data_IF_070921293519
#
_entry.id   IF_070921293519
#
_cell.length_a   1.000
_cell.length_b   1.000
_cell.length_c   1.000
_cell.angle_alpha   90.00
_cell.angle_beta   90.00
_cell.angle_gamma   90.00
#
_symmetry.space_group_name_H-M   'P 1'
#
loop_
_entity.id
_entity.type
_entity.pdbx_description
1 polymer ?
#
# COMPACT_ATOMS: atom_id res chain seq x y z
N UNK A 1 20.13 9.45 -7.37
CA UNK A 1 19.21 8.59 -6.64
C UNK A 1 18.82 6.96 -7.64
N UNK A 2 19.25 5.96 -7.36
CA UNK A 2 18.62 4.48 -8.26
C UNK A 2 17.69 3.31 -8.18
N UNK A 3 17.02 4.53 -7.02
CA UNK A 3 15.86 3.67 -6.20
C UNK A 3 14.59 4.97 -6.15
N UNK A 4 13.77 4.22 -5.97
CA UNK A 4 12.37 5.44 -5.48
C UNK A 4 12.07 5.10 -3.50
N UNK A 5 11.73 6.28 -3.25
CA UNK A 5 10.90 6.22 -1.76
C UNK A 5 10.11 6.61 -1.62
N UNK A 6 9.26 5.72 -0.70
CA UNK A 6 7.62 6.04 -0.58
C UNK A 6 7.80 6.81 0.39
N UNK A 7 6.92 7.92 0.54
CA UNK A 7 6.57 8.35 1.72
C UNK A 7 5.40 8.72 2.54
N UNK A 8 4.84 7.68 3.31
CA UNK A 8 3.37 7.83 3.34
C UNK A 8 3.44 8.78 5.47
N UNK A 9 2.42 10.35 4.51
CA UNK A 9 2.39 11.46 5.89
C UNK A 9 0.92 10.69 6.99
N UNK A 10 1.38 10.49 8.23
CA UNK A 10 0.24 10.58 9.21
C UNK A 10 -0.17 9.33 9.22
N UNK A 11 0.21 8.22 8.55
CA UNK A 11 -0.09 6.67 8.97
C UNK A 11 -0.26 6.18 10.34
N UNK A 12 -1.79 6.24 10.43
CA UNK A 12 -1.32 4.98 11.88
C UNK A 12 -0.66 4.46 12.40
N UNK A 13 -0.77 4.66 13.92
CA UNK A 13 0.42 3.45 14.46
C UNK A 13 -1.01 1.78 13.90
N UNK A 14 -0.32 0.69 14.52
CA UNK A 14 -0.34 -0.16 14.20
C UNK A 14 -1.27 -0.86 12.85
N UNK A 15 -1.51 0.40 12.15
CA UNK A 15 -1.65 -0.01 10.50
C UNK A 15 -0.82 -1.43 10.22
N UNK A 16 -1.30 -2.25 9.22
CA UNK A 16 -0.97 -3.31 8.30
C UNK A 16 -0.61 -2.71 6.96
N UNK A 17 0.90 -2.82 6.96
CA UNK A 17 1.11 -2.13 5.67
C UNK A 17 2.03 -3.19 5.37
N UNK A 18 1.70 -3.38 3.87
CA UNK A 18 2.53 -4.48 2.94
C UNK A 18 2.98 -3.75 1.44
N UNK A 19 3.98 -3.97 0.88
CA UNK A 19 4.94 -3.96 -0.37
C UNK A 19 5.26 -5.52 -1.09
N UNK A 20 4.67 -5.83 -1.87
CA UNK A 20 4.86 -6.90 -2.72
C UNK A 20 4.51 -8.10 -1.92
N UNK A 21 5.53 -8.67 -1.32
CA UNK A 21 5.16 -10.01 -1.04
C UNK A 21 5.31 -10.05 0.50
N UNK A 22 5.60 -8.61 1.36
CA UNK A 22 6.06 -8.59 2.39
C UNK A 22 5.13 -7.90 3.28
N UNK A 23 4.67 -7.90 4.68
CA UNK A 23 3.93 -6.92 5.40
C UNK A 23 3.83 -7.25 6.61
N UNK A 24 3.51 -6.14 7.15
CA UNK A 24 4.00 -5.65 8.85
C UNK A 24 3.09 -5.09 9.66
N UNK A 25 3.06 -5.38 10.54
CA UNK A 25 2.26 -3.44 11.29
C UNK A 25 3.48 -2.82 11.72
N UNK A 26 3.11 -1.48 11.11
CA UNK A 26 4.10 -0.13 11.48
C UNK A 26 3.81 0.47 12.72
N UNK A 27 4.82 0.75 13.50
CA UNK A 27 5.02 1.69 14.86
C UNK A 27 4.57 3.01 14.48
N UNK A 28 4.37 3.85 15.25
CA UNK A 28 4.31 5.48 15.55
C UNK A 28 4.82 6.23 14.58
N UNK A 29 6.09 6.07 14.49
CA UNK A 29 7.48 6.75 14.07
C UNK A 29 7.26 6.48 12.56
N UNK A 30 6.78 5.25 11.51
CA UNK A 30 7.20 4.49 10.73
C UNK A 30 6.76 5.59 9.87
N UNK A 31 7.54 6.26 8.52
CA UNK A 31 6.86 7.23 7.40
C UNK A 31 7.15 6.52 6.05
N UNK A 32 7.16 5.46 5.77
CA UNK A 32 7.42 4.84 4.72
C UNK A 32 8.29 3.38 4.33
N UNK A 33 8.50 3.48 2.81
CA UNK A 33 9.64 2.25 3.06
C UNK A 33 10.29 3.09 1.49
N UNK A 34 11.66 2.94 2.11
CA UNK A 34 12.95 3.41 0.98
C UNK A 34 14.02 1.87 -0.31
N UNK A 35 14.30 2.93 -0.96
CA UNK A 35 15.42 1.99 -1.79
C UNK A 35 14.02 0.99 -2.69
N UNK A 36 12.98 1.15 -3.03
CA UNK A 36 12.44 0.74 -3.98
C UNK A 36 12.62 0.44 -5.06
N UNK A 37 12.76 -0.49 -5.77
CA UNK A 37 13.54 -0.32 -7.00
C UNK A 37 13.06 -0.32 -8.26
N UNK A 38 13.43 0.36 -9.27
CA UNK A 38 12.51 0.42 -10.72
C UNK A 38 11.57 -0.57 -10.98
N UNK A 39 10.10 -0.01 -11.59
CA UNK A 39 9.07 -1.22 -11.76
C UNK A 39 8.04 -1.40 -11.44
N UNK A 40 6.91 -1.85 -11.25
CA UNK A 40 5.69 -2.37 -10.98
C UNK A 40 6.13 -2.69 -9.30
N UNK A 41 5.48 -1.93 -8.13
CA UNK A 41 5.62 -2.80 -7.31
C UNK A 41 3.37 -2.50 -6.68
N UNK A 42 2.88 -3.37 -6.06
CA UNK A 42 1.90 -3.60 -5.10
C UNK A 42 2.22 -3.17 -3.95
N UNK A 43 1.16 -1.27 -2.83
CA UNK A 43 1.57 -1.63 -1.73
C UNK A 43 -0.13 -1.84 -1.21
N UNK A 44 -0.07 -2.44 -0.60
CA UNK A 44 -1.73 -2.18 0.47
C UNK A 44 -1.32 -2.07 1.81
N UNK A 45 -2.30 -2.25 2.13
CA UNK A 45 -2.73 -1.69 3.72
C UNK A 45 -4.12 -2.11 4.60
N UNK A 46 -4.25 -2.13 5.57
CA UNK A 46 -5.89 -2.40 6.28
C UNK A 46 -5.27 -1.24 7.32
N UNK A 47 -6.41 -0.41 7.75
CA UNK A 47 -6.32 -0.19 9.24
C UNK A 47 -7.01 -0.79 9.98
N UNK A 48 -6.53 -0.25 11.52
CA UNK A 48 -6.72 -1.12 12.20
C UNK A 48 -7.78 -0.98 12.91
N UNK A 49 -8.83 -1.46 13.71
CA UNK A 49 -9.89 -1.05 14.54
C UNK A 49 -9.26 -0.73 15.90
N UNK A 50 -9.91 -0.62 17.23
CA UNK A 50 -9.77 0.05 18.24
C UNK A 50 -9.49 -1.86 19.35
N UNK A 51 -10.18 -2.81 18.07
CA UNK A 51 -9.85 -4.21 18.81
C UNK A 51 -8.51 -4.71 18.06
N UNK A 52 -7.48 -3.84 17.68
CA UNK A 52 -6.63 -4.44 17.01
C UNK A 52 -6.66 -5.56 15.50
N UNK A 53 -8.07 -5.50 15.17
CA UNK A 53 -8.38 -6.34 13.77
C UNK A 53 -8.37 -5.40 12.51
N UNK A 54 -7.53 -6.06 11.67
CA UNK A 54 -7.45 -5.82 10.27
C UNK A 54 -9.04 -5.51 9.53
N UNK A 55 -8.85 -4.53 9.12
CA UNK A 55 -10.11 -4.76 8.25
C UNK A 55 -10.24 -4.55 6.73
N UNK A 56 -10.83 -3.87 5.84
CA UNK A 56 -10.69 -4.58 4.39
C UNK A 56 -9.28 -4.24 4.37
N UNK A 57 -8.25 -4.95 3.30
CA UNK A 57 -7.13 -4.28 2.68
C UNK A 57 -7.48 -3.56 1.25
N UNK A 58 -6.93 -2.52 1.70
CA UNK A 58 -6.62 -1.63 0.03
C UNK A 58 -5.63 -1.40 -0.62
N UNK A 59 -5.08 -1.35 -1.80
CA UNK A 59 -3.88 -1.27 -2.07
C UNK A 59 -3.56 -0.58 -3.37
N UNK A 60 -2.98 0.22 -4.04
CA UNK A 60 -2.35 0.65 -4.89
C UNK A 60 -1.69 0.05 -5.86
N UNK A 61 -1.23 0.20 -7.17
CA UNK A 61 0.08 -0.42 -7.91
C UNK A 61 1.00 1.03 -8.20
N UNK A 62 2.20 0.91 -7.81
CA UNK A 62 3.27 1.78 -8.30
C UNK A 62 3.77 1.42 -9.35
N UNK A 63 4.00 2.25 -10.65
CA UNK A 63 4.77 1.98 -11.77
C UNK A 63 6.16 3.02 -11.60
N UNK A 64 7.22 2.43 -10.78
CA UNK A 64 8.56 3.44 -10.44
C UNK A 64 9.73 3.56 -12.47
N UNK A 65 9.23 4.35 -13.07
CA UNK A 65 10.20 4.26 -14.20
C UNK A 65 11.33 5.25 -14.08
N UNK A 66 11.22 5.84 -12.85
CA UNK A 66 12.73 6.45 -12.45
C UNK A 66 12.69 6.98 -11.00
N UNK A 67 14.15 7.14 -10.35
CA UNK A 67 14.10 7.23 -8.96
C UNK A 67 13.67 8.75 -8.57
N UNK A 68 13.59 9.02 -7.29
CA UNK A 68 12.33 10.03 -6.67
C UNK A 68 11.44 9.60 -5.70
N UNK A 69 10.62 10.25 -5.29
CA UNK A 69 9.86 10.14 -4.42
C UNK A 69 8.28 10.49 -4.79
N UNK A 70 7.58 8.82 -3.91
CA UNK A 70 6.46 8.86 -3.97
C UNK A 70 5.59 9.27 -2.74
N UNK A 71 5.34 9.81 -2.50
CA UNK A 71 4.51 10.93 -1.19
C UNK A 71 3.02 10.67 -1.35
N UNK A 72 2.32 10.31 -0.55
CA UNK A 72 0.94 9.98 -0.04
C UNK A 72 0.61 10.60 1.76
N UNK A 73 -0.64 11.19 1.62
CA UNK A 73 -1.04 11.25 3.19
C UNK A 73 -2.12 10.79 3.56
N UNK A 74 -2.81 9.93 4.80
CA UNK A 74 -3.28 9.00 5.44
C UNK A 74 -4.65 10.43 5.43
N UNK A 75 -5.49 9.66 4.90
CA UNK A 75 -7.12 10.10 5.22
C UNK A 75 -7.86 9.87 6.52
N UNK A 76 -7.75 10.28 7.33
CA UNK A 76 -8.68 9.63 8.60
C UNK A 76 -10.00 9.12 8.43
N UNK A 77 -10.88 10.06 7.49
CA UNK A 77 -12.44 9.55 7.44
C UNK A 77 -12.42 8.86 6.18
N UNK A 78 -11.42 8.40 5.12
CA UNK A 78 -12.21 7.27 3.99
C UNK A 78 -11.32 5.92 4.52
N UNK A 79 -10.52 6.02 5.33
CA UNK A 79 -9.22 5.19 5.82
C UNK A 79 -7.81 5.05 4.51
N UNK A 80 -7.87 6.11 4.14
CA UNK A 80 -7.33 5.64 2.60
C UNK A 80 -5.79 6.47 2.59
N UNK A 81 -5.17 6.44 1.41
CA UNK A 81 -3.99 6.99 1.73
C UNK A 81 -4.35 8.21 0.01
N UNK A 82 -4.10 9.49 0.35
CA UNK A 82 -4.13 10.05 -0.86
C UNK A 82 -2.89 10.57 -1.64
N UNK A 83 -3.08 10.95 -2.89
CA UNK A 83 -1.31 11.50 -3.65
C UNK A 83 -1.10 12.72 -3.48
N UNK A 84 -0.26 13.39 -2.82
CA UNK A 84 0.67 14.26 -2.69
C UNK A 84 1.30 14.78 -4.19
N UNK A 85 1.07 15.80 -4.82
CA UNK A 85 1.89 16.24 -5.85
C UNK A 85 2.93 17.49 -5.37
N UNK A 86 3.82 16.81 -4.98
CA UNK A 86 5.54 17.82 -4.70
C UNK A 86 5.29 18.98 -5.82
N UNK A 87 6.02 20.13 -5.60
CA UNK A 87 6.16 21.42 -5.95
C UNK A 87 8.02 20.92 -5.91
N UNK A 88 8.82 21.42 -7.04
CA UNK A 88 10.04 21.65 -6.91
C UNK A 88 10.56 21.93 -5.79
N UNK A 89 10.57 22.71 -4.84
CA UNK A 89 10.57 23.52 -3.49
C UNK A 89 10.48 22.08 -2.66
N UNK A 90 9.40 21.82 -2.95
CA UNK A 90 9.50 20.61 -1.59
C UNK A 90 10.08 19.33 -1.81
N UNK A 91 10.62 19.20 -3.29
CA UNK A 91 11.31 17.69 -3.65
C UNK A 91 13.01 18.10 -3.05
N UNK A 92 13.04 19.88 -2.84
CA UNK A 92 14.53 19.92 -2.73
C UNK A 92 14.56 19.60 -0.89
N UNK A 93 13.46 20.33 -0.62
CA UNK A 93 13.39 19.82 1.03
C UNK A 93 13.50 18.83 1.58
N UNK A 94 12.76 17.81 0.47
CA UNK A 94 13.19 16.49 1.22
C UNK A 94 14.38 15.71 0.61
N UNK A 95 14.83 16.20 -0.05
CA UNK A 95 16.61 15.55 -0.56
C UNK A 95 17.27 16.33 0.43
N UNK A 96 17.19 17.44 0.88
CA UNK A 96 18.19 18.06 1.81
C UNK A 96 18.34 17.66 2.94
N UNK A 97 16.76 17.01 3.27
CA UNK A 97 16.59 16.49 4.63
C UNK A 97 16.49 15.07 4.97
N UNK A 98 16.79 14.33 3.75
CA UNK A 98 16.81 12.80 2.96
C UNK A 98 16.92 11.93 4.42
N UNK A 99 18.37 12.39 4.69
CA UNK A 99 19.27 11.38 6.01
C UNK A 99 18.26 11.52 7.15
N UNK A 100 17.45 12.04 7.75
CA UNK A 100 16.76 12.20 8.92
C UNK A 100 15.64 11.67 8.26
N UNK A 101 14.77 11.79 7.43
CA UNK A 101 13.46 11.44 6.43
C UNK A 101 13.51 9.94 6.31
N UNK A 102 14.89 9.30 6.64
CA UNK A 102 15.02 7.95 5.83
C UNK A 102 15.44 6.97 6.85
N UNK A 103 15.11 7.77 8.31
CA UNK A 103 15.29 7.30 9.81
C UNK A 103 14.15 6.34 10.08
N UNK A 104 13.66 7.32 9.47
CA UNK A 104 12.01 6.61 9.63
C UNK A 104 11.44 5.56 8.98
N UNK A 105 12.16 5.42 7.56
CA UNK A 105 11.71 4.97 6.13
C UNK A 105 12.17 3.01 6.34
N UNK A 106 11.38 1.99 6.36
CA UNK A 106 11.67 0.57 6.64
C UNK A 106 12.33 0.60 4.77
N UNK A 107 13.57 -0.39 5.15
CA UNK A 107 13.88 -1.07 4.28
C UNK A 107 12.84 -2.08 3.49
N UNK A 108 13.27 -1.45 2.02
CA UNK A 108 12.71 -2.41 1.02
C UNK A 108 12.86 -3.79 0.98
N UNK A 109 12.18 -4.77 1.33
CA UNK A 109 12.58 -6.14 1.48
C UNK A 109 13.28 -7.31 0.18
N UNK A 110 14.35 -6.40 -0.04
CA UNK A 110 15.32 -6.99 -1.10
C UNK A 110 15.50 -8.73 -1.38
N UNK A 111 15.19 -9.40 -0.21
CA UNK A 111 15.85 -11.02 -0.56
C UNK A 111 13.94 -11.67 -0.85
N UNK A 112 12.82 -10.67 -1.29
CA UNK A 112 11.73 -11.53 -1.69
C UNK A 112 11.82 -10.70 -3.48
N UNK A 113 12.44 -9.84 -3.53
CA UNK A 113 12.37 -9.00 -4.88
C UNK A 113 12.85 -9.94 -6.15
N UNK A 114 13.42 -11.13 -6.06
CA UNK A 114 13.66 -12.10 -7.04
C UNK A 114 12.30 -12.83 -7.06
N UNK A 115 11.51 -13.24 -6.48
CA UNK A 115 10.51 -13.46 -6.51
C UNK A 115 8.91 -12.80 -6.99
N UNK A 116 9.38 -11.37 -6.54
CA UNK A 116 8.07 -10.55 -6.69
C UNK A 116 7.98 -10.38 -8.38
N UNK A 117 9.76 -10.01 -8.69
CA UNK A 117 9.61 -10.20 -10.21
C UNK A 117 9.31 -11.19 -11.09
N UNK A 118 9.58 -12.43 -10.51
CA UNK A 118 8.72 -13.54 -11.23
C UNK A 118 7.35 -13.46 -11.33
N UNK A 119 6.90 -13.01 -10.01
CA UNK A 119 5.22 -13.21 -10.56
C UNK A 119 4.80 -11.63 -11.12
N UNK A 120 5.76 -10.59 -11.26
CA UNK A 120 5.11 -9.47 -11.85
C UNK A 120 5.75 -8.97 -13.37
N UNK A 121 7.04 -9.45 -13.96
CA UNK A 121 7.66 -9.18 -15.34
C UNK A 121 6.53 -9.67 -16.07
N UNK A 122 5.45 -9.68 -16.23
CA UNK A 122 4.87 -10.12 -17.33
C UNK A 122 3.68 -8.62 -17.42
N UNK A 123 3.76 -8.01 -16.31
CA UNK A 123 2.72 -7.27 -16.14
C UNK A 123 3.28 -5.50 -16.71
N UNK A 124 2.77 -4.71 -17.76
CA UNK A 124 2.92 -3.93 -18.93
C UNK A 124 2.68 -2.68 -18.23
N UNK A 125 2.59 -1.25 -18.30
CA UNK A 125 2.11 0.06 -17.82
C UNK A 125 0.66 -0.02 -19.21
N UNK A 126 0.87 -0.60 -20.09
CA UNK A 126 -0.73 -1.11 -20.84
C UNK A 126 -1.93 -1.91 -19.84
N UNK A 127 -0.91 -3.03 -19.41
CA UNK A 127 -1.86 -3.96 -18.67
C UNK A 127 -2.60 -3.23 -17.13
N UNK A 128 -1.50 -2.27 -16.61
CA UNK A 128 -2.20 -1.42 -15.52
C UNK A 128 -3.19 -0.61 -15.60
N UNK A 129 -2.63 0.43 -16.70
CA UNK A 129 -3.70 1.14 -17.72
C UNK A 129 -5.29 0.57 -17.84
N UNK A 130 -5.32 -0.69 -18.29
CA UNK A 130 -6.48 -1.65 -18.78
C UNK A 130 -7.33 -2.39 -17.38
N UNK A 131 -6.64 -2.31 -16.02
CA UNK A 131 -7.10 -3.02 -15.30
C UNK A 131 -7.34 -2.68 -13.53
N UNK A 132 -6.31 -1.51 -13.84
CA UNK A 132 -6.36 -1.02 -12.56
C UNK A 132 -7.88 0.15 -12.49
N UNK A 133 -8.74 0.34 -11.31
CA UNK A 133 -9.74 1.20 -11.50
C UNK A 133 -9.66 2.68 -11.38
N UNK A 134 -10.70 3.51 -12.07
CA UNK A 134 -10.04 5.14 -12.68
C UNK A 134 -10.28 5.44 -10.65
N UNK A 135 -10.05 4.85 -10.22
CA UNK A 135 -10.34 5.15 -8.64
C UNK A 135 -8.67 5.40 -7.76
N UNK A 136 -8.28 4.35 -8.91
CA UNK A 136 -6.55 3.82 -8.59
C UNK A 136 -6.03 2.81 -7.09
N UNK A 137 -7.18 2.30 -6.81
CA UNK A 137 -7.89 0.96 -5.88
C UNK A 137 -7.99 0.20 -6.09
N UNK A 138 -7.50 -0.75 -5.48
CA UNK A 138 -7.68 -2.02 -5.38
C UNK A 138 -8.44 -2.86 -3.81
N UNK A 139 -9.41 -3.36 -3.93
CA UNK A 139 -9.78 -3.85 -2.41
C UNK A 139 -10.16 -5.07 -2.85
N UNK A 140 -9.50 -5.69 -1.04
CA UNK A 140 -9.96 -7.31 -1.11
C UNK A 140 -11.36 -7.35 -0.44
N UNK A 141 -12.21 -8.39 -1.34
CA UNK A 141 -13.40 -8.40 -1.06
C UNK A 141 -13.51 -9.40 0.43
N UNK A 142 -14.17 -8.55 1.54
CA UNK A 142 -14.72 -9.28 2.54
C UNK A 142 -15.50 -10.88 1.95
N UNK A 143 -14.77 -11.67 3.16
CA UNK A 143 -15.36 -13.22 2.56
C UNK A 143 -16.98 -13.08 3.11
N UNK A 144 -18.05 -13.05 1.66
CA UNK A 144 -19.22 -13.37 1.88
C UNK A 144 -19.69 -14.77 2.92
N UNK A 145 -20.21 -14.17 3.87
CA UNK A 145 -21.14 -14.70 5.07
C UNK A 145 -22.26 -15.36 4.39
N UNK A 146 -22.62 -16.84 3.71
CA UNK A 146 -23.74 -16.97 3.05
C UNK A 146 -24.88 -17.39 4.28
N UNK A 147 -26.11 -16.93 4.65
CA UNK A 147 -26.89 -17.43 5.34
C UNK A 147 -27.56 -18.38 5.21
N UNK A 148 -27.04 -19.51 6.29
CA UNK A 148 -28.01 -20.68 5.84
C UNK A 148 -29.19 -20.50 5.58
N UNK A 149 -29.46 -21.87 4.80
CA UNK A 149 -30.96 -22.06 4.07
C UNK A 149 -32.04 -22.09 4.87
N UNK A 150 -32.87 -21.64 5.01
CA UNK A 150 -34.03 -21.85 5.66
C UNK A 150 -34.80 -22.61 5.09
N UNK A 151 -34.90 -24.25 4.95
CA UNK A 151 -35.29 -25.67 4.48
C UNK A 151 -35.92 -26.21 5.48
N UNK A 152 -36.25 -25.83 6.39
CA UNK A 152 -37.12 -26.67 7.67
C UNK A 152 -38.27 -26.13 8.04
N UNK A 153 -39.19 -25.49 7.61
CA UNK A 153 -40.59 -25.77 7.75
C UNK A 153 -41.45 -27.22 7.66
N UNK A 154 -41.15 -27.87 8.29
CA UNK A 154 -42.29 -29.12 8.19
C UNK A 154 -43.75 -28.78 8.78
N UNK A 155 -44.65 -28.98 8.15
CA UNK A 155 -45.81 -28.50 8.89
C UNK A 155 -46.31 -29.40 9.69
N UNK A 156 -46.79 -28.87 11.45
CA UNK A 156 -47.36 -29.72 12.33
C UNK A 156 -48.32 -29.76 11.68
N UNK A 157 -48.56 -31.16 12.46
CA UNK A 157 -50.01 -31.93 11.56
C UNK A 157 -51.00 -31.26 12.90
#
# INVERSE_FOLDING_TARGET
MKCCHLILRDVPENTELGIDLMCWRVGKYFKGIKDIPLGIHFVYYSAVNSDCLSGQRVGFVTNVSEPGFIVKKWQKEEEDFVDVNLTDDEIERIISNFDEISMYLGQYPIDSYRDWISLSNFITGCTLTRLIPHCGRLYSCPHFLSEPSNNSKTPSS
#
